data_IF_443670825758
#
_entry.id   IF_443670825758
#
_cell.length_a   1.000
_cell.length_b   1.000
_cell.length_c   1.000
_cell.angle_alpha   90.00
_cell.angle_beta   90.00
_cell.angle_gamma   90.00
#
_symmetry.space_group_name_H-M   'P 1'
#
loop_
_entity.id
_entity.type
_entity.pdbx_description
1 polymer ?
#
# COMPACT_ATOMS: atom_id res chain seq x y z
N UNK A 1 30.56 15.94 12.86
CA UNK A 1 30.17 15.64 11.57
C UNK A 1 29.03 16.77 11.04
N UNK A 2 28.96 17.80 9.89
CA UNK A 2 29.29 18.55 9.31
C UNK A 2 27.35 18.63 8.73
N UNK A 3 26.67 19.38 8.64
CA UNK A 3 25.86 19.52 8.04
C UNK A 3 25.94 21.47 7.56
N UNK A 4 26.25 21.74 6.62
CA UNK A 4 26.05 22.67 5.37
C UNK A 4 25.03 22.84 4.59
N UNK A 5 24.18 24.06 5.39
CA UNK A 5 23.43 24.49 4.43
C UNK A 5 23.63 25.94 3.51
N UNK A 6 23.29 26.16 2.78
CA UNK A 6 23.69 27.56 2.04
C UNK A 6 22.25 27.78 2.06
N UNK A 7 22.33 28.91 2.85
CA UNK A 7 21.76 30.45 2.86
C UNK A 7 21.74 31.27 1.60
N UNK A 8 20.91 31.47 0.61
CA UNK A 8 21.11 32.59 -0.16
C UNK A 8 20.68 33.83 0.18
N UNK A 9 20.87 34.83 0.96
CA UNK A 9 20.28 35.99 1.05
C UNK A 9 20.50 36.20 -0.11
N UNK A 10 19.03 37.05 -0.39
CA UNK A 10 18.59 37.99 -1.54
C UNK A 10 18.34 39.26 -0.51
N UNK A 11 19.15 40.22 -0.92
CA UNK A 11 19.07 41.94 -0.21
C UNK A 11 18.74 42.30 -1.14
N UNK A 12 18.48 43.88 -0.45
CA UNK A 12 17.87 45.07 -1.28
C UNK A 12 16.63 45.09 -2.15
N UNK A 13 15.62 45.98 -1.68
CA UNK A 13 15.79 47.30 -2.34
C UNK A 13 14.93 48.08 -0.87
N UNK A 14 15.51 48.72 0.02
CA UNK A 14 14.70 49.70 1.29
C UNK A 14 14.48 50.90 0.17
N UNK A 15 13.02 51.35 0.30
CA UNK A 15 12.51 53.02 -0.10
C UNK A 15 12.02 53.37 0.80
N UNK A 16 12.98 54.39 1.74
CA UNK A 16 12.38 55.12 2.77
C UNK A 16 11.85 56.11 2.30
N UNK A 17 10.21 56.19 2.39
CA UNK A 17 9.74 57.71 1.65
C UNK A 17 8.39 58.12 3.39
N UNK A 18 9.25 58.63 4.27
CA UNK A 18 8.48 59.01 5.27
C UNK A 18 7.27 59.40 5.07
N UNK A 19 5.84 59.14 5.51
CA UNK A 19 4.55 59.88 5.90
C UNK A 19 3.62 58.85 6.82
N UNK A 20 3.65 59.49 7.64
CA UNK A 20 2.75 59.44 9.09
C UNK A 20 1.47 58.69 9.10
N UNK A 21 1.06 58.12 9.93
CA UNK A 21 -0.09 57.56 9.90
C UNK A 21 -0.56 56.41 9.08
N UNK A 22 -0.53 55.28 9.42
CA UNK A 22 -1.09 53.98 8.28
C UNK A 22 -0.61 52.90 8.73
N UNK A 23 -1.57 52.40 9.17
CA UNK A 23 -2.17 50.93 9.66
C UNK A 23 -0.91 50.08 9.78
N UNK A 24 -1.10 49.22 10.84
CA UNK A 24 -0.63 47.79 11.60
C UNK A 24 -0.28 47.19 10.55
N UNK A 25 1.06 47.35 10.23
CA UNK A 25 1.97 46.41 9.14
C UNK A 25 1.56 44.96 9.64
N UNK A 26 1.32 44.54 8.27
CA UNK A 26 0.93 42.92 8.09
C UNK A 26 1.98 42.13 8.24
N UNK A 27 2.38 42.19 9.56
CA UNK A 27 3.21 40.77 9.82
C UNK A 27 2.55 39.84 9.86
N UNK A 28 3.49 39.45 8.49
CA UNK A 28 3.44 38.01 7.99
C UNK A 28 4.40 37.17 9.36
N UNK A 29 3.55 36.36 9.82
CA UNK A 29 4.24 34.91 10.70
C UNK A 29 4.28 33.91 9.64
N UNK A 30 5.69 33.59 9.31
CA UNK A 30 5.68 32.67 8.66
C UNK A 30 5.20 31.26 9.31
N UNK A 31 3.84 30.99 8.61
CA UNK A 31 3.53 29.85 9.30
C UNK A 31 5.02 28.47 8.27
N UNK A 32 5.03 28.06 9.00
CA UNK A 32 6.14 26.28 8.90
C UNK A 32 4.96 25.68 7.92
N UNK A 33 5.53 25.97 6.92
CA UNK A 33 4.77 24.98 5.74
C UNK A 33 4.77 23.51 6.22
N UNK A 34 3.19 23.33 7.12
CA UNK A 34 3.47 22.13 7.05
C UNK A 34 2.96 21.22 5.63
N UNK A 35 4.09 20.02 4.90
CA UNK A 35 3.73 19.36 4.18
C UNK A 35 2.52 18.25 3.90
N UNK A 36 1.56 19.21 3.84
CA UNK A 36 -0.05 18.06 3.10
C UNK A 36 0.85 16.86 2.38
N UNK A 37 1.47 15.61 3.10
CA UNK A 37 1.64 14.23 2.63
C UNK A 37 0.60 13.68 1.94
N UNK A 38 -0.54 14.36 2.07
CA UNK A 38 -2.16 13.76 1.57
C UNK A 38 -2.03 14.57 0.36
N UNK A 39 -1.19 15.53 0.11
CA UNK A 39 -1.80 16.39 -1.34
C UNK A 39 -0.38 16.06 -2.36
N UNK A 40 0.14 14.76 -2.41
CA UNK A 40 1.42 14.40 -2.92
C UNK A 40 0.57 13.20 -4.04
N UNK A 41 0.27 13.27 -5.22
CA UNK A 41 0.32 12.51 -6.44
C UNK A 41 1.13 11.01 -5.85
N UNK A 42 -0.26 10.09 -6.00
CA UNK A 42 0.33 8.79 -6.41
C UNK A 42 0.75 8.06 -7.25
N UNK A 43 1.54 7.27 -7.79
CA UNK A 43 2.18 6.20 -9.36
C UNK A 43 1.25 5.28 -8.73
N UNK A 44 0.50 5.24 -9.75
CA UNK A 44 -0.37 3.64 -10.03
C UNK A 44 0.65 2.75 -10.00
N UNK A 45 1.86 2.74 -11.11
CA UNK A 45 2.63 1.39 -10.58
C UNK A 45 3.31 0.93 -9.49
N UNK A 46 3.62 2.10 -8.91
CA UNK A 46 4.25 1.74 -7.21
C UNK A 46 3.19 0.91 -6.87
N UNK A 47 2.02 1.58 -6.95
CA UNK A 47 0.77 0.82 -5.97
C UNK A 47 0.74 -0.83 -6.63
N UNK A 48 0.60 -1.03 -7.48
CA UNK A 48 0.64 -2.44 -8.22
C UNK A 48 1.55 -3.22 -7.25
N UNK A 49 3.00 -2.24 -7.76
CA UNK A 49 4.61 -3.21 -7.38
C UNK A 49 4.40 -3.61 -5.87
N UNK A 50 3.73 -2.53 -5.06
CA UNK A 50 3.41 -3.08 -3.55
C UNK A 50 2.32 -4.07 -3.27
N UNK A 51 1.21 -4.05 -4.32
CA UNK A 51 0.20 -5.21 -4.70
C UNK A 51 0.66 -6.01 -4.09
N UNK A 52 1.94 -6.61 -5.49
CA UNK A 52 2.77 -7.71 -6.20
C UNK A 52 3.44 -8.31 -5.29
N UNK A 53 4.14 -7.51 -4.19
CA UNK A 53 4.82 -8.06 -3.32
C UNK A 53 3.83 -8.55 -1.73
N UNK A 54 2.98 -7.90 -1.48
CA UNK A 54 2.14 -8.25 -0.47
C UNK A 54 1.34 -7.35 -0.85
N UNK A 55 0.06 -8.43 -1.39
CA UNK A 55 -1.55 -8.52 -1.36
C UNK A 55 -2.19 -7.44 -0.73
N UNK A 56 -2.36 -6.73 -0.73
CA UNK A 56 -3.81 -5.35 0.03
C UNK A 56 -2.44 -4.34 0.50
N UNK A 57 -1.02 -4.47 0.32
CA UNK A 57 -0.38 -2.82 0.11
C UNK A 57 -0.08 -1.96 -0.21
N UNK A 58 -1.11 -1.67 -1.79
CA UNK A 58 -1.00 -0.89 -2.45
C UNK A 58 -2.09 -0.58 -2.46
N UNK A 59 -3.18 -0.84 -1.95
CA UNK A 59 -4.83 -0.08 -1.41
C UNK A 59 -4.49 1.14 0.11
N UNK A 60 -3.55 0.36 1.06
CA UNK A 60 -2.85 0.90 2.05
C UNK A 60 -1.77 2.46 1.27
N UNK A 61 -0.83 2.14 0.42
CA UNK A 61 -0.15 3.17 -0.04
C UNK A 61 -1.47 4.33 -0.72
N UNK A 62 -2.79 3.77 -1.34
CA UNK A 62 -3.87 4.48 -2.02
C UNK A 62 -4.51 5.06 -0.83
N UNK A 63 -4.21 5.32 0.15
CA UNK A 63 -4.91 5.16 1.77
C UNK A 63 -6.82 4.33 2.05
N UNK A 64 -6.99 3.49 1.05
CA UNK A 64 -7.88 3.04 0.63
C UNK A 64 -7.90 1.95 1.67
N UNK A 65 -7.80 2.10 2.90
CA UNK A 65 -7.18 0.89 4.07
C UNK A 65 -8.36 0.04 4.04
N UNK A 66 -9.74 0.43 3.81
CA UNK A 66 -11.41 -0.84 3.68
C UNK A 66 -10.70 -1.79 2.97
N UNK A 67 -10.63 -1.21 1.60
CA UNK A 67 -10.09 -2.45 0.71
C UNK A 67 -9.27 -2.97 0.95
N UNK A 68 -7.61 -2.52 1.07
CA UNK A 68 -6.20 -3.47 1.43
C UNK A 68 -7.25 -4.02 2.44
N UNK A 69 -7.87 -4.17 3.18
CA UNK A 69 -7.92 -4.80 4.32
C UNK A 69 -9.10 -6.50 3.95
N UNK A 70 -9.90 -6.27 3.17
CA UNK A 70 -10.76 -6.81 2.52
C UNK A 70 -9.29 -7.70 1.15
N UNK A 71 -8.83 -7.09 0.38
CA UNK A 71 -7.77 -7.87 -0.10
C UNK A 71 -6.79 -8.73 0.66
N UNK A 72 -6.45 -8.48 1.43
CA UNK A 72 -5.39 -9.23 2.40
C UNK A 72 -6.25 -10.28 2.95
N UNK A 73 -7.45 -9.82 3.64
CA UNK A 73 -8.05 -11.17 3.87
C UNK A 73 -8.74 -12.15 3.36
N UNK A 74 -8.88 -11.64 2.13
CA UNK A 74 -9.44 -12.72 0.92
C UNK A 74 -8.41 -13.18 0.38
N UNK A 75 -6.95 -12.85 0.31
CA UNK A 75 -5.78 -13.71 -0.19
C UNK A 75 -5.31 -14.40 0.76
N UNK A 76 -5.26 -14.49 2.02
CA UNK A 76 -4.26 -14.56 2.89
C UNK A 76 -5.12 -15.33 3.59
N UNK A 77 -6.45 -15.39 3.79
CA UNK A 77 -7.35 -16.52 4.36
C UNK A 77 -7.51 -17.93 3.25
N UNK A 78 -7.92 -17.53 1.83
CA UNK A 78 -7.46 -18.16 0.99
C UNK A 78 -6.38 -19.15 0.40
N UNK A 79 -5.13 -18.40 0.77
CA UNK A 79 -3.58 -19.22 1.26
C UNK A 79 -3.75 -19.93 2.17
N UNK A 80 -4.27 -19.82 3.16
CA UNK A 80 -3.47 -20.24 4.57
C UNK A 80 -4.72 -21.73 4.17
N UNK A 81 -6.01 -21.30 3.89
CA UNK A 81 -6.82 -22.93 3.53
C UNK A 81 -6.01 -23.20 2.77
N UNK A 82 -5.96 -23.26 1.13
CA UNK A 82 -5.04 -23.77 0.28
C UNK A 82 -4.09 -24.84 1.19
N UNK A 83 -2.92 -23.35 2.08
CA UNK A 83 -1.69 -24.80 2.74
C UNK A 83 -2.65 -25.75 3.77
N UNK A 84 -3.36 -25.24 4.21
CA UNK A 84 -4.51 -26.46 5.73
C UNK A 84 -4.33 -27.92 4.61
N UNK A 85 -5.31 -27.45 3.29
CA UNK A 85 -5.72 -28.44 2.73
C UNK A 85 -4.78 -29.35 2.02
N UNK A 86 -3.85 -28.80 1.78
CA UNK A 86 -2.61 -29.21 0.94
C UNK A 86 -1.76 -29.86 2.10
N UNK A 87 -1.86 -29.88 2.98
CA UNK A 87 -0.82 -30.65 3.96
C UNK A 87 -1.83 -31.54 4.29
N UNK A 88 -2.94 -31.57 4.74
CA UNK A 88 -3.66 -32.55 4.86
C UNK A 88 -4.05 -33.99 3.69
N UNK A 89 -3.76 -33.37 2.42
CA UNK A 89 -3.18 -34.21 1.09
C UNK A 89 -1.97 -34.94 1.62
N UNK A 90 -0.74 -34.17 2.06
CA UNK A 90 0.36 -34.99 1.94
C UNK A 90 0.47 -35.72 3.31
N UNK A 91 -0.20 -35.59 4.36
CA UNK A 91 -0.43 -36.52 5.54
C UNK A 91 -1.48 -37.57 4.98
N UNK A 92 -2.32 -37.74 4.79
CA UNK A 92 -2.71 -38.84 3.49
C UNK A 92 -2.11 -40.00 3.20
N UNK A 93 -1.11 -38.88 2.13
CA UNK A 93 -0.05 -39.71 1.09
C UNK A 93 1.11 -39.74 2.10
N UNK A 94 0.99 -40.00 3.27
CA UNK A 94 2.47 -39.93 3.82
C UNK A 94 2.35 -41.76 4.69
N UNK A 95 3.14 -42.20 4.58
CA UNK A 95 3.15 -43.71 5.22
C UNK A 95 4.06 -43.34 6.88
N UNK A 96 3.77 -44.73 7.60
CA UNK A 96 4.95 -44.53 8.91
C UNK A 96 5.76 -46.11 8.70
N UNK A 97 6.98 -45.45 8.40
CA UNK A 97 7.97 -46.94 8.31
C UNK A 97 8.89 -46.54 9.64
N UNK A 98 8.60 -48.19 9.92
CA UNK A 98 9.77 -48.32 11.27
C UNK A 98 10.91 -49.04 10.93
N UNK A 99 11.86 -48.73 11.28
CA UNK A 99 13.42 -49.04 11.11
C UNK A 99 14.11 -50.00 12.48
N UNK A 100 14.38 -50.62 12.35
CA UNK A 100 14.60 -51.28 13.45
C UNK A 100 16.69 -50.92 13.76
N UNK A 101 16.77 -50.34 14.81
CA UNK A 101 18.21 -49.85 15.26
C UNK A 101 19.16 -50.85 15.16
N UNK A 102 20.10 -50.91 14.24
CA UNK A 102 21.33 -51.91 14.48
C UNK A 102 22.48 -51.98 15.26
N UNK A 103 22.89 -52.02 15.89
CA UNK A 103 24.29 -51.28 16.08
C UNK A 103 25.77 -51.60 15.09
N UNK A 104 26.50 -50.95 15.00
CA UNK A 104 27.45 -51.19 13.98
C UNK A 104 28.23 -52.74 13.35
N UNK A 105 28.18 -52.89 13.87
CA UNK A 105 28.18 -54.97 14.48
C UNK A 105 26.90 -55.40 13.60
N UNK A 106 25.50 -54.97 13.51
CA UNK A 106 24.89 -55.81 12.67
C UNK A 106 23.79 -56.07 13.93
N UNK A 107 24.16 -56.39 14.87
CA UNK A 107 23.10 -56.50 16.15
C UNK A 107 21.47 -55.76 16.48
N UNK A 108 20.55 -56.03 16.38
CA UNK A 108 19.13 -55.27 16.34
C UNK A 108 19.46 -54.65 17.99
N UNK A 109 19.27 -53.35 18.76
CA UNK A 109 19.54 -52.84 19.98
C UNK A 109 17.84 -52.69 20.60
N UNK A 110 16.66 -53.50 20.15
CA UNK A 110 15.39 -53.49 20.58
C UNK A 110 14.71 -52.14 20.22
N UNK A 111 15.12 -51.35 19.86
CA UNK A 111 14.85 -50.06 19.51
C UNK A 111 14.34 -49.70 17.94
N UNK A 112 12.68 -49.43 17.90
CA UNK A 112 12.71 -49.22 16.28
C UNK A 112 12.25 -47.67 16.16
N UNK A 113 12.71 -46.87 15.33
CA UNK A 113 12.73 -45.39 14.99
C UNK A 113 11.29 -45.12 13.83
N UNK A 114 10.59 -44.76 14.03
CA UNK A 114 9.38 -44.21 12.83
C UNK A 114 10.24 -43.34 12.24
N UNK A 115 9.83 -43.53 10.53
CA UNK A 115 10.29 -42.33 9.83
C UNK A 115 8.64 -42.14 8.77
N UNK A 116 8.55 -41.01 8.65
CA UNK A 116 7.47 -40.46 7.44
C UNK A 116 7.91 -40.81 6.42
N UNK A 117 7.32 -41.41 5.68
CA UNK A 117 8.14 -41.10 3.70
C UNK A 117 6.94 -41.08 3.44
N UNK A 118 6.92 -40.35 2.26
CA UNK A 118 5.98 -40.28 1.38
C UNK A 118 5.76 -41.37 0.08
N UNK A 119 3.99 -42.16 0.25
CA UNK A 119 4.05 -42.76 -0.60
C UNK A 119 4.59 -42.67 -2.07
N UNK A 120 4.62 -44.14 -2.91
CA UNK A 120 4.97 -43.66 -4.36
C UNK A 120 4.15 -42.75 -5.04
N UNK A 121 4.74 -41.94 -5.98
CA UNK A 121 3.58 -41.24 -6.85
C UNK A 121 2.53 -42.06 -7.81
N UNK A 122 2.82 -42.96 -7.64
CA UNK A 122 1.71 -43.77 -8.62
C UNK A 122 0.26 -44.24 -7.69
N UNK A 123 0.27 -44.11 -6.48
CA UNK A 123 -0.16 -44.23 -5.13
C UNK A 123 -0.65 -43.05 -4.56
N UNK A 124 -0.43 -42.46 -4.99
CA UNK A 124 -1.27 -40.94 -4.35
C UNK A 124 -2.72 -40.62 -4.40
N UNK A 125 -3.20 -40.41 -3.55
CA UNK A 125 -5.21 -40.26 -3.44
C UNK A 125 -5.71 -39.58 -2.69
N UNK A 126 -6.45 -38.58 -2.99
CA UNK A 126 -6.88 -37.97 -2.73
C UNK A 126 -8.17 -37.92 -1.10
N UNK A 127 -8.11 -37.68 -0.08
CA UNK A 127 -8.23 -38.09 1.31
C UNK A 127 -9.86 -38.63 0.91
N UNK A 128 -10.96 -37.63 0.01
CA UNK A 128 -12.07 -37.14 -0.56
C UNK A 128 -12.07 -36.35 -1.87
N UNK A 129 -13.22 -36.47 -2.67
CA UNK A 129 -13.56 -35.84 -4.01
C UNK A 129 -13.46 -34.36 -3.90
N UNK A 130 -14.54 -34.21 -2.42
CA UNK A 130 -14.96 -32.97 -1.95
C UNK A 130 -13.54 -31.98 -1.34
N UNK A 131 -12.41 -33.32 -0.76
CA UNK A 131 -11.50 -31.83 -0.65
C UNK A 131 -10.37 -31.72 -1.51
N UNK A 132 -10.36 -32.74 -3.04
CA UNK A 132 -9.74 -32.32 -3.78
C UNK A 132 -10.07 -31.38 -4.42
N UNK A 133 -11.63 -30.87 -4.75
CA UNK A 133 -12.23 -29.79 -5.50
C UNK A 133 -12.30 -28.49 -4.54
N UNK A 134 -12.41 -28.82 -2.76
CA UNK A 134 -12.04 -27.74 -2.65
C UNK A 134 -10.58 -27.20 -2.21
N UNK A 135 -9.72 -28.06 -2.53
CA UNK A 135 -7.92 -27.51 -3.04
C UNK A 135 -7.76 -26.84 -4.17
N UNK A 136 -8.72 -27.34 -5.07
CA UNK A 136 -8.02 -26.59 -6.82
C UNK A 136 -9.36 -25.17 -6.68
N UNK A 137 -10.64 -25.18 -5.92
CA UNK A 137 -11.15 -23.87 -5.80
C UNK A 137 -10.68 -23.27 -5.18
N UNK A 138 -9.69 -23.41 -3.95
CA UNK A 138 -9.65 -22.42 -2.60
C UNK A 138 -8.14 -21.86 -3.57
N UNK A 139 -7.15 -22.45 -4.58
CA UNK A 139 -6.12 -22.47 -5.16
C UNK A 139 -6.30 -21.27 -6.45
N UNK A 140 -7.69 -21.71 -6.96
CA UNK A 140 -7.59 -20.72 -8.37
C UNK A 140 -8.67 -19.54 -7.37
N UNK A 141 -9.20 -19.27 -6.51
CA UNK A 141 -9.38 -18.10 -5.44
C UNK A 141 -8.47 -17.20 -5.27
N UNK A 142 -7.29 -18.44 -4.78
CA UNK A 142 -5.79 -17.23 -4.25
C UNK A 142 -5.47 -16.58 -5.20
N UNK A 143 -5.18 -17.35 -6.47
CA UNK A 143 -4.79 -16.33 -7.58
C UNK A 143 -6.10 -15.48 -8.46
N UNK A 144 -7.04 -15.32 -8.37
CA UNK A 144 -7.90 -14.51 -8.35
C UNK A 144 -7.78 -13.43 -7.20
N UNK A 145 -7.68 -13.57 -5.88
CA UNK A 145 -7.71 -12.39 -5.32
C UNK A 145 -6.68 -11.75 -5.25
N UNK A 146 -5.16 -12.18 -5.97
CA UNK A 146 -3.65 -11.78 -6.08
C UNK A 146 -4.24 -10.99 -7.26
N UNK A 147 -4.92 -11.30 -8.18
CA UNK A 147 -4.61 -10.97 -9.73
C UNK A 147 -5.79 -9.49 -9.42
N UNK A 148 -7.09 -9.88 -8.53
CA UNK A 148 -7.84 -8.70 -8.43
C UNK A 148 -7.36 -7.40 -7.65
N UNK A 149 -6.65 -7.63 -6.58
CA UNK A 149 -5.65 -7.06 -5.51
C UNK A 149 -4.72 -6.08 -6.39
N UNK A 150 -4.14 -6.82 -7.31
CA UNK A 150 -2.99 -5.83 -8.26
C UNK A 150 -3.54 -4.69 -9.07
N UNK A 151 -4.85 -5.50 -9.71
CA UNK A 151 -6.02 -4.38 -10.70
C UNK A 151 -6.32 -2.99 -9.63
N UNK A 152 -7.30 -3.66 -8.67
CA UNK A 152 -8.25 -2.80 -7.62
C UNK A 152 -6.57 -1.45 -6.90
N UNK A 153 -5.63 -2.36 -6.92
CA UNK A 153 -3.94 -1.49 -6.29
C UNK A 153 -4.10 -0.25 -7.34
N UNK A 154 -4.03 -0.79 -8.68
CA UNK A 154 -3.93 0.43 -9.60
C UNK A 154 -4.98 1.13 -9.85
N UNK A 155 -6.20 0.87 -10.15
CA UNK A 155 -7.23 1.95 -10.06
C UNK A 155 -7.47 2.56 -8.75
N UNK A 156 -6.72 2.24 -7.53
CA UNK A 156 -6.89 2.84 -6.29
C UNK A 156 -6.36 4.33 -6.58
N UNK A 157 -4.94 4.33 -7.02
CA UNK A 157 -4.06 5.22 -6.98
C UNK A 157 -4.35 6.22 -8.05
N UNK A 158 -5.13 6.04 -9.00
CA UNK A 158 -5.80 6.59 -10.10
C UNK A 158 -6.76 7.64 -9.37
N UNK A 159 -7.87 7.00 -8.67
CA UNK A 159 -9.06 7.11 -8.11
C UNK A 159 -8.56 8.55 -7.09
N UNK A 160 -7.31 8.13 -6.27
CA UNK A 160 -7.07 9.41 -4.97
C UNK A 160 -6.34 10.08 -6.17
N UNK A 161 -5.42 10.27 -7.33
CA UNK A 161 -5.22 11.01 -8.06
C UNK A 161 -5.84 12.18 -8.48
N UNK A 162 -7.32 11.56 -8.59
CA UNK A 162 -8.22 11.88 -9.28
C UNK A 162 -9.01 12.96 -8.63
N UNK A 163 -9.26 12.25 -7.41
CA UNK A 163 -9.89 13.14 -5.80
C UNK A 163 -9.07 14.31 -5.77
N UNK A 164 -7.57 14.32 -5.83
CA UNK A 164 -6.37 15.12 -5.52
C UNK A 164 -6.62 16.60 -6.36
N UNK A 165 -6.96 16.08 -7.87
CA UNK A 165 -7.05 17.25 -8.32
C UNK A 165 -8.51 18.19 -8.16
N UNK A 166 -9.72 17.22 -7.92
CA UNK A 166 -11.11 17.84 -8.06
C UNK A 166 -10.50 19.03 -6.90
N UNK A 167 -9.91 18.51 -5.75
CA UNK A 167 -9.70 19.09 -4.31
C UNK A 167 -8.62 20.28 -4.67
N UNK A 168 -7.68 20.23 -5.16
CA UNK A 168 -6.84 21.24 -5.68
C UNK A 168 -7.79 22.34 -6.47
N UNK A 169 -8.45 21.75 -7.28
CA UNK A 169 -9.13 22.96 -8.52
C UNK A 169 -10.07 23.24 -7.48
N UNK A 170 -11.10 23.21 -6.16
CA UNK A 170 -11.84 24.01 -5.71
C UNK A 170 -11.00 25.02 -4.97
N UNK A 171 -9.84 24.58 -4.11
CA UNK A 171 -8.96 25.36 -3.63
C UNK A 171 -8.03 26.94 -4.56
N UNK A 172 -8.39 27.15 -5.50
CA UNK A 172 -8.34 28.44 -5.96
C UNK A 172 -8.33 29.80 -5.44
N UNK A 173 -7.19 30.66 -5.01
CA UNK A 173 -7.06 31.67 -4.76
C UNK A 173 -7.29 32.26 -6.04
N UNK A 174 -8.16 32.98 -6.06
CA UNK A 174 -8.35 34.72 -7.12
C UNK A 174 -8.06 35.42 -7.05
N UNK A 175 -6.35 35.97 -7.21
CA UNK A 175 -6.44 37.43 -7.32
C UNK A 175 -7.38 38.15 -8.23
N UNK A 176 -7.68 38.73 -8.32
CA UNK A 176 -8.72 39.80 -9.57
C UNK A 176 -7.87 41.56 -9.44
N UNK A 177 -6.99 41.81 -9.65
CA UNK A 177 -6.60 43.37 -10.13
C UNK A 177 -7.53 44.12 -11.07
N UNK A 178 -8.64 45.06 -10.77
CA UNK A 178 -9.46 45.21 -11.51
C UNK A 178 -9.26 46.70 -11.31
N UNK A 179 -9.29 47.47 -12.77
CA UNK A 179 -9.66 48.88 -13.10
C UNK A 179 -10.61 49.37 -13.48
N UNK A 180 -11.48 50.21 -12.99
CA UNK A 180 -12.32 50.68 -13.19
C UNK A 180 -11.80 52.06 -14.17
N UNK A 181 -12.65 51.98 -15.17
CA UNK A 181 -12.29 53.43 -15.81
C UNK A 181 -13.08 54.39 -15.55
N UNK A 182 -14.40 54.70 -15.08
CA UNK A 182 -15.26 55.59 -14.75
C UNK A 182 -14.67 55.98 -12.83
N UNK A 183 -14.37 55.26 -12.44
CA UNK A 183 -14.04 55.61 -11.08
C UNK A 183 -12.10 56.26 -10.71
N UNK A 184 -11.53 55.88 -11.84
CA UNK A 184 -9.72 56.16 -11.74
C UNK A 184 -9.74 55.21 -10.68
N UNK A 185 -10.09 54.34 -10.03
CA UNK A 185 -9.19 53.69 -9.12
C UNK A 185 -9.02 51.86 -9.55
N UNK A 186 -7.88 51.41 -8.87
CA UNK A 186 -7.63 49.73 -8.62
C UNK A 186 -7.97 49.52 -8.03
N UNK A 187 -8.87 48.63 -7.95
CA UNK A 187 -9.27 47.37 -7.06
C UNK A 187 -8.57 45.97 -6.77
N UNK A 188 -8.39 45.57 -5.71
CA UNK A 188 -7.08 44.69 -5.49
C UNK A 188 -8.56 43.05 -4.70
N UNK A 189 -9.10 42.88 -5.32
CA UNK A 189 -10.02 41.56 -5.10
C UNK A 189 -9.36 40.17 -4.81
N UNK A 190 -8.80 40.18 -3.71
CA UNK A 190 -8.86 38.75 -2.99
C UNK A 190 -10.45 37.86 -2.62
N UNK A 191 -10.42 37.10 -4.13
CA UNK A 191 -11.60 35.74 -3.21
C UNK A 191 -10.74 34.53 -3.13
N UNK A 192 -11.45 34.11 -2.44
CA UNK A 192 -11.00 32.39 -2.03
C UNK A 192 -12.47 31.82 -2.29
N UNK A 193 -12.40 30.89 -2.72
CA UNK A 193 -13.09 29.75 -3.34
C UNK A 193 -13.24 28.76 -2.76
N UNK A 194 -14.49 28.19 -1.73
CA UNK A 194 -14.65 27.11 -1.61
C UNK A 194 -15.14 25.51 -2.31
#
# INVERSE_FOLDING_TARGET
>A
MIRALIVISIAVVTIAAYADDGDSAFVLKPQIAQYDYDAVPKDPFASCALSATLPGTGQIYNREYGRGLVTAAGFYGCLYLAQYLYGRFELFNTDTVYFAETTRQGTHTGVYRSVYVPKADADWKWPSDTEKYLTFSTAILTGGFYIWGLYDAYQGAKRYNQKLATAQAHKKFDVRLAYSPRSQNFGFTAGYRF
#
